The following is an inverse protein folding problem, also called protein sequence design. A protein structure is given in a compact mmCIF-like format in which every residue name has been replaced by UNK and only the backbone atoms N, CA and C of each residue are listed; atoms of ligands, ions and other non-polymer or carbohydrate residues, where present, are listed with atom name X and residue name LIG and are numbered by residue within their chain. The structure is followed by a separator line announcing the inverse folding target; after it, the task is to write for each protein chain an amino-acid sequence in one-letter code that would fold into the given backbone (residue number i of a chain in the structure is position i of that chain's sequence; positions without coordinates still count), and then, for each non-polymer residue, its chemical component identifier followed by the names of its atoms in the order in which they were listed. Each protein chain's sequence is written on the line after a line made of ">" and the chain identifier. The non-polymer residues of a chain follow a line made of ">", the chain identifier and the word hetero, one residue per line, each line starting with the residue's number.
data_IF_101664930688
#
_entry.id   IF_101664930688
#
_cell.length_a   1.000
_cell.length_b   1.000
_cell.length_c   1.000
_cell.angle_alpha   90.00
_cell.angle_beta   90.00
_cell.angle_gamma   90.00
#
_symmetry.space_group_name_H-M   'P 1'
#
loop_
_entity.id
_entity.type
_entity.pdbx_description
1 polymer ?
#
# COMPACT_ATOMS: atom_id res chain seq x y z
N UNK A 1 -9.44 0.87 -31.55
CA UNK A 1 -9.18 2.78 -30.82
C UNK A 1 -9.21 2.68 -30.02
N UNK A 2 -8.22 2.83 -29.05
CA UNK A 2 -8.28 3.33 -27.58
C UNK A 2 -8.85 4.33 -27.22
N UNK A 3 -10.06 4.46 -26.28
CA UNK A 3 -11.32 5.91 -25.93
C UNK A 3 -11.00 5.94 -24.27
N UNK A 4 -10.91 7.12 -23.94
CA UNK A 4 -11.31 7.38 -22.66
C UNK A 4 -12.80 6.66 -21.87
N UNK A 5 -12.28 6.10 -20.84
CA UNK A 5 -13.55 5.51 -19.99
C UNK A 5 -14.79 6.50 -19.70
N UNK A 6 -16.15 6.34 -19.94
CA UNK A 6 -17.19 7.03 -19.03
C UNK A 6 -17.03 6.27 -17.81
N UNK A 7 -17.18 7.61 -16.47
CA UNK A 7 -17.27 7.64 -15.52
C UNK A 7 -18.25 6.63 -14.88
N UNK A 8 -18.99 5.72 -15.55
CA UNK A 8 -19.63 4.38 -15.08
C UNK A 8 -19.32 3.24 -15.63
N UNK A 9 -17.81 3.16 -16.43
CA UNK A 9 -17.08 2.31 -16.90
C UNK A 9 -16.26 1.90 -15.46
N UNK A 10 -15.43 3.10 -15.53
CA UNK A 10 -14.48 3.86 -14.12
C UNK A 10 -15.18 2.89 -13.11
N UNK A 11 -16.39 3.10 -12.95
CA UNK A 11 -16.83 2.61 -11.35
C UNK A 11 -17.09 0.75 -11.83
N UNK A 12 -17.57 0.52 -12.66
CA UNK A 12 -17.26 -1.03 -12.72
C UNK A 12 -16.08 -1.31 -12.76
N UNK A 13 -15.23 -1.18 -13.41
CA UNK A 13 -13.61 -1.49 -13.21
C UNK A 13 -13.59 -1.25 -12.26
N UNK A 14 -13.47 -0.64 -11.40
CA UNK A 14 -12.65 -0.13 -9.85
C UNK A 14 -13.34 -1.82 -9.02
N UNK A 15 -14.93 -1.72 -9.60
CA UNK A 15 -15.84 -3.00 -8.59
C UNK A 15 -15.08 -3.85 -8.80
N UNK A 16 -14.65 -4.33 -10.01
CA UNK A 16 -14.29 -5.82 -10.59
C UNK A 16 -12.49 -5.96 -9.38
N UNK A 17 -12.10 -5.26 -9.68
CA UNK A 17 -10.40 -4.99 -8.91
C UNK A 17 -10.77 -4.90 -7.46
N UNK A 18 -11.58 -4.12 -6.26
CA UNK A 18 -11.95 -4.37 -5.18
C UNK A 18 -12.36 -5.99 -5.30
N UNK A 19 -12.67 -6.73 -5.98
CA UNK A 19 -13.75 -7.73 -5.47
C UNK A 19 -12.61 -8.72 -5.76
N UNK A 20 -11.21 -8.84 -6.32
CA UNK A 20 -9.97 -9.33 -6.46
C UNK A 20 -9.05 -8.98 -5.18
N UNK A 21 -9.64 -8.18 -4.83
CA UNK A 21 -8.56 -7.47 -3.89
C UNK A 21 -9.05 -8.06 -2.83
N UNK A 22 -8.17 -8.93 -2.20
CA UNK A 22 -8.76 -9.58 -0.49
C UNK A 22 -7.66 -9.13 1.04
N UNK A 23 -6.24 -8.64 0.15
CA UNK A 23 -5.33 -8.34 1.93
C UNK A 23 -5.64 -7.22 2.10
N UNK A 24 -5.64 -6.82 3.44
CA UNK A 24 -5.66 -5.72 3.91
C UNK A 24 -4.78 -4.69 4.04
N UNK A 25 -4.67 -3.31 3.91
CA UNK A 25 -3.69 -2.87 3.03
C UNK A 25 -3.71 -1.56 4.13
N UNK A 26 -2.89 -0.52 5.01
CA UNK A 26 -2.76 0.38 6.05
C UNK A 26 -1.43 0.93 5.50
N UNK A 27 -1.50 2.49 6.04
CA UNK A 27 -0.34 3.10 6.03
C UNK A 27 -0.16 3.54 7.77
N UNK A 28 1.22 3.76 7.62
CA UNK A 28 1.11 4.80 8.90
C UNK A 28 2.11 5.61 8.71
N UNK A 29 1.99 7.02 9.69
CA UNK A 29 3.32 7.93 8.79
C UNK A 29 3.09 8.73 10.11
N UNK A 30 4.57 8.71 10.30
CA UNK A 30 5.38 9.93 11.16
C UNK A 30 5.74 10.84 11.14
N UNK A 31 5.17 11.72 11.23
CA UNK A 31 5.71 13.33 11.22
C UNK A 31 5.48 13.66 9.88
N UNK A 32 5.23 13.50 9.06
CA UNK A 32 4.35 13.67 7.55
C UNK A 32 3.98 15.21 7.86
N UNK A 33 4.93 16.09 7.97
CA UNK A 33 4.49 17.47 8.25
C UNK A 33 3.84 18.67 7.22
N UNK A 34 4.08 18.53 6.07
CA UNK A 34 3.53 18.72 4.99
C UNK A 34 1.95 18.47 4.74
N UNK A 35 0.87 19.46 5.00
CA UNK A 35 -0.58 19.05 4.59
C UNK A 35 -0.29 18.34 3.07
N UNK A 36 0.18 19.61 2.45
CA UNK A 36 -0.03 18.92 1.15
C UNK A 36 0.15 17.72 0.25
N UNK A 37 1.27 16.54 1.51
CA UNK A 37 1.49 15.10 1.34
C UNK A 37 0.86 14.35 1.60
N UNK A 38 0.42 14.79 3.04
CA UNK A 38 -1.04 14.04 3.84
C UNK A 38 -2.24 14.51 2.62
N UNK A 39 -2.49 15.16 2.40
CA UNK A 39 -3.46 15.36 1.33
C UNK A 39 -3.19 14.31 0.03
N UNK A 40 -2.12 14.43 -0.33
CA UNK A 40 -2.12 13.53 -1.55
C UNK A 40 -1.70 12.36 -1.36
N UNK A 41 -1.14 11.82 -0.18
CA UNK A 41 -1.40 10.09 0.27
C UNK A 41 -2.23 10.06 0.70
N UNK A 42 -3.38 11.00 1.42
CA UNK A 42 -5.22 10.27 1.69
C UNK A 42 -5.14 10.22 0.23
N UNK A 43 -5.30 10.73 -1.17
CA UNK A 43 -6.24 10.32 -2.28
C UNK A 43 -5.55 8.99 -2.72
N UNK A 44 -4.03 9.08 -2.87
CA UNK A 44 -3.60 7.92 -3.07
C UNK A 44 -4.06 6.69 -2.60
N UNK A 45 -3.99 6.91 -1.35
CA UNK A 45 -4.42 5.80 -0.24
C UNK A 45 -5.79 4.98 -0.51
N UNK A 46 -7.34 6.18 -0.69
CA UNK A 46 -8.36 6.14 -1.37
C UNK A 46 -8.19 5.27 -2.46
N UNK A 47 -7.45 5.69 -3.61
CA UNK A 47 -7.24 5.30 -4.75
C UNK A 47 -6.91 3.34 -4.29
N UNK A 48 -5.98 2.98 -3.66
CA UNK A 48 -5.90 1.52 -3.68
C UNK A 48 -6.42 1.10 -2.45
N UNK A 49 -7.65 1.39 -2.32
CA UNK A 49 -8.36 0.83 -1.11
C UNK A 49 -7.52 0.79 0.43
N UNK A 50 -6.56 1.51 0.75
CA UNK A 50 -5.94 1.49 1.74
C UNK A 50 -7.51 1.77 3.19
N UNK A 51 -7.23 1.09 4.04
CA UNK A 51 -8.61 0.83 5.40
C UNK A 51 -8.51 2.14 6.13
N UNK A 52 -7.35 1.95 6.74
CA UNK A 52 -6.85 3.23 8.10
C UNK A 52 -5.32 3.56 7.30
N UNK A 53 -4.95 4.57 8.17
CA UNK A 53 -4.06 5.75 8.42
C UNK A 53 -3.82 6.02 9.70
N UNK A 54 -2.64 5.53 10.65
CA UNK A 54 -2.48 5.80 11.51
C UNK A 54 -1.89 7.34 11.22
N UNK A 55 -2.03 8.25 12.01
CA UNK A 55 -0.74 9.31 12.15
C UNK A 55 -0.14 9.47 13.98
N UNK A 56 1.24 9.70 13.58
CA UNK A 56 1.89 10.01 14.89
C UNK A 56 2.59 11.16 14.65
N UNK A 57 3.77 11.46 15.99
CA UNK A 57 3.80 13.18 15.76
C UNK A 57 3.75 13.73 14.94
N UNK A 58 4.21 14.51 14.59
CA UNK A 58 4.03 16.08 14.21
C UNK A 58 3.12 16.11 12.10
N UNK A 59 2.33 14.78 12.03
CA UNK A 59 1.82 14.56 11.20
C UNK A 59 0.94 15.49 10.82
N UNK A 60 1.08 16.13 9.79
CA UNK A 60 -0.38 16.79 9.49
C UNK A 60 -1.81 16.56 9.76
N UNK A 61 -2.77 17.04 9.93
CA UNK A 61 -4.09 17.09 10.26
C UNK A 61 -4.59 16.69 8.86
N UNK A 62 -5.39 16.11 8.61
CA UNK A 62 -5.79 15.62 7.19
C UNK A 62 -7.18 16.40 7.04
N UNK A 63 -8.03 16.50 7.74
CA UNK A 63 -8.22 17.59 7.74
C UNK A 63 -8.40 19.08 7.62
N UNK A 64 -6.91 19.75 7.67
CA UNK A 64 -6.33 20.95 7.34
C UNK A 64 -6.39 21.24 5.94
N UNK A 65 -6.99 22.45 5.51
CA UNK A 65 -7.72 22.93 4.74
C UNK A 65 -6.51 22.66 2.89
N UNK A 66 -5.52 22.95 3.30
CA UNK A 66 -4.14 22.30 2.04
C UNK A 66 -4.34 20.96 1.84
N UNK A 67 -4.79 19.83 2.92
CA UNK A 67 -4.94 18.14 2.89
C UNK A 67 -5.88 18.18 1.94
N UNK A 68 -7.09 18.79 2.71
CA UNK A 68 -8.79 18.46 2.30
C UNK A 68 -8.38 18.87 0.72
N UNK A 69 -7.76 20.04 0.47
CA UNK A 69 -8.18 20.71 -0.81
C UNK A 69 -6.80 19.63 -2.12
N UNK A 70 -5.98 19.13 -1.32
CA UNK A 70 -5.05 17.76 -2.62
C UNK A 70 -5.83 16.82 -2.54
N UNK A 71 -6.42 16.60 -1.46
CA UNK A 71 -7.57 15.12 -1.55
C UNK A 71 -8.16 14.79 -2.22
N UNK A 72 -8.73 16.07 -2.86
CA UNK A 72 -10.34 16.17 -3.76
C UNK A 72 -11.26 15.32 -3.06
N UNK A 73 -11.71 15.33 -1.42
CA UNK A 73 -12.88 14.52 -1.04
C UNK A 73 -12.54 13.32 -0.42
N UNK A 74 -11.13 12.53 -1.15
CA UNK A 74 -11.32 11.21 -1.08
C UNK A 74 -10.74 10.62 0.35
N UNK A 75 -10.59 11.39 1.41
CA UNK A 75 -10.85 11.39 3.17
C UNK A 75 -11.76 10.55 3.20
N UNK A 76 -12.72 10.90 3.23
CA UNK A 76 -13.93 10.19 3.58
C UNK A 76 -13.79 8.61 3.34
N UNK A 77 -13.14 8.10 2.53
CA UNK A 77 -12.71 6.64 2.36
C UNK A 77 -11.75 5.93 2.92
N UNK A 78 -10.94 6.46 3.73
CA UNK A 78 -9.98 6.27 4.84
C UNK A 78 -10.04 6.61 5.98
N UNK A 79 -10.11 5.30 6.99
CA UNK A 79 -10.01 5.96 8.21
C UNK A 79 -8.59 6.30 8.63
N UNK A 80 -9.00 7.59 9.49
CA UNK A 80 -7.61 7.95 9.91
C UNK A 80 -7.81 8.05 11.79
N UNK A 81 -6.15 7.73 12.40
CA UNK A 81 -6.23 7.05 14.00
C UNK A 81 -5.05 8.26 14.17
N UNK A 82 -5.31 8.82 15.36
CA UNK A 82 -4.19 9.85 16.22
C UNK A 82 -3.38 8.28 16.79
N UNK A 83 -2.29 8.14 16.75
CA UNK A 83 -1.13 7.66 17.73
C UNK A 83 -0.46 8.57 18.44
N UNK A 84 -0.33 8.33 19.94
CA UNK A 84 0.45 9.11 20.54
C UNK A 84 1.94 8.93 19.91
N UNK A 85 2.69 7.66 19.86
CA UNK A 85 3.91 8.18 18.96
C UNK A 85 4.09 6.73 18.13
N UNK A 86 5.30 6.81 17.40
CA UNK A 86 5.77 5.88 16.07
C UNK A 86 5.29 3.84 17.02
N UNK A 87 5.68 4.18 18.33
CA UNK A 87 5.59 2.93 18.95
C UNK A 87 4.45 2.58 19.44
N UNK A 88 3.43 3.32 19.71
CA UNK A 88 2.07 2.99 20.35
C UNK A 88 1.68 2.91 18.65
N UNK A 89 1.66 3.80 17.59
CA UNK A 89 0.87 3.25 16.71
C UNK A 89 1.28 2.13 15.72
N UNK A 90 2.74 1.51 15.83
CA UNK A 90 3.36 -0.05 15.70
C UNK A 90 2.63 -0.77 16.05
N UNK A 91 2.59 -0.79 17.59
CA UNK A 91 1.88 -1.71 18.56
C UNK A 91 0.17 -2.01 18.09
N UNK A 92 -0.41 -0.90 17.82
CA UNK A 92 -1.96 -0.83 17.21
C UNK A 92 -2.19 -1.65 15.81
N UNK A 93 -0.98 -1.22 14.98
CA UNK A 93 -0.69 -2.16 13.90
C UNK A 93 -0.82 -3.26 13.83
N UNK A 94 0.28 -3.97 15.13
CA UNK A 94 -0.03 -5.88 15.17
C UNK A 94 -0.93 -5.94 16.03
N UNK A 95 -1.18 -4.97 17.08
CA UNK A 95 -3.22 -5.96 17.48
C UNK A 95 -3.83 -6.61 16.68
N UNK A 96 -3.77 -5.76 14.95
CA UNK A 96 -5.38 -5.47 14.20
C UNK A 96 -4.40 -6.88 12.95
N UNK A 97 -3.26 -7.68 13.72
CA UNK A 97 -3.24 -8.76 12.95
C UNK A 97 -2.30 -8.42 11.35
N UNK A 98 -1.71 -7.05 11.56
CA UNK A 98 -0.95 -6.25 10.21
C UNK A 98 0.83 -6.68 10.59
N UNK A 99 1.37 -7.34 9.29
CA UNK A 99 3.32 -6.87 9.51
C UNK A 99 3.17 -5.30 9.03
N UNK A 100 4.31 -4.64 10.04
CA UNK A 100 4.72 -3.62 9.98
C UNK A 100 6.09 -3.61 8.77
N UNK A 101 5.82 -2.78 7.70
CA UNK A 101 6.73 -2.31 6.70
C UNK A 101 7.18 -0.90 6.84
N UNK A 102 8.17 -0.43 7.07
CA UNK A 102 9.03 0.86 6.80
C UNK A 102 9.34 1.06 5.76
N UNK A 103 8.99 2.09 5.46
CA UNK A 103 9.47 2.59 4.13
C UNK A 103 10.98 3.53 4.25
N UNK A 104 11.99 3.08 3.86
CA UNK A 104 13.18 3.99 4.56
C UNK A 104 14.43 3.85 3.52
N UNK A 105 14.88 4.31 3.36
CA UNK A 105 16.50 4.11 2.97
C UNK A 105 17.85 3.68 4.28
N UNK A 106 17.28 2.51 4.89
CA UNK A 106 17.93 2.33 5.75
C UNK A 106 18.97 1.06 6.08
N UNK A 107 19.95 1.13 6.93
CA UNK A 107 20.66 0.31 6.87
C UNK A 107 19.97 -1.40 7.53
N UNK A 108 20.63 -2.39 6.43
CA UNK A 108 19.97 -3.67 6.16
C UNK A 108 18.34 -3.62 5.48
N UNK A 109 17.81 -2.13 5.12
CA UNK A 109 16.51 -2.74 4.48
C UNK A 109 17.13 -3.24 3.23
N UNK A 110 15.94 -4.04 2.50
CA UNK A 110 15.47 -4.59 1.45
C UNK A 110 15.24 -3.62 0.33
N UNK A 111 15.16 -3.65 -1.18
CA UNK A 111 14.69 -3.41 -2.13
C UNK A 111 12.90 -3.81 -1.85
N UNK A 112 12.71 -2.70 -2.60
CA UNK A 112 10.93 -2.56 -2.08
C UNK A 112 10.42 -4.02 -2.87
N UNK A 113 10.77 -3.89 -4.09
CA UNK A 113 10.15 -5.41 -4.96
C UNK A 113 10.24 -6.88 -4.17
N UNK A 114 11.84 -6.84 -3.41
CA UNK A 114 12.01 -7.99 -2.87
C UNK A 114 11.23 -7.90 -1.21
N UNK A 115 10.54 -6.98 -1.15
CA UNK A 115 9.97 -6.86 0.33
C UNK A 115 8.48 -8.25 0.31
N UNK A 116 8.61 -8.12 2.03
CA UNK A 116 7.31 -9.08 2.17
C UNK A 116 5.99 -8.58 2.04
N UNK A 117 5.52 -8.17 0.94
CA UNK A 117 3.97 -7.16 0.47
C UNK A 117 3.22 -8.02 0.50
N UNK A 118 3.28 -9.98 0.70
CA UNK A 118 1.86 -10.35 0.70
C UNK A 118 1.35 -10.41 1.76
N UNK A 119 -0.31 -10.26 1.33
CA UNK A 119 -1.16 -10.52 2.84
C UNK A 119 -1.33 -9.34 3.37
N UNK A 120 -1.72 -9.26 4.79
CA UNK A 120 -2.41 -7.92 5.59
C UNK A 120 -0.48 -7.45 6.01
N UNK A 121 -1.22 -5.91 5.48
CA UNK A 121 0.08 -5.58 5.76
C UNK A 121 -0.23 -4.10 5.99
N UNK A 122 0.87 -3.27 6.81
CA UNK A 122 1.14 -1.46 7.46
C UNK A 122 2.06 -0.97 6.31
N UNK A 123 2.42 -0.28 5.74
CA UNK A 123 3.33 0.61 5.25
C UNK A 123 3.50 1.70 5.88
N UNK A 124 4.35 2.21 6.17
CA UNK A 124 5.20 3.31 7.44
C UNK A 124 5.81 3.90 6.32
N UNK A 125 5.85 5.60 6.60
CA UNK A 125 6.47 6.29 6.24
C UNK A 125 6.94 7.40 6.85
N UNK A 126 8.75 7.93 6.69
CA UNK A 126 8.43 9.14 7.98
C UNK A 126 8.39 10.16 7.50
N UNK A 127 9.47 11.60 8.06
CA UNK A 127 9.38 12.82 7.73
C UNK A 127 9.95 13.24 6.56
N UNK A 128 9.80 14.51 5.87
CA UNK A 128 10.06 14.64 4.56
C UNK A 128 11.85 14.67 4.23
N UNK A 129 12.51 15.06 5.76
CA UNK A 129 13.58 15.81 5.67
C UNK A 129 14.56 14.80 6.43
N UNK A 130 13.40 14.15 7.81
CA UNK A 130 14.62 13.23 8.50
C UNK A 130 14.20 11.50 8.55
N UNK A 131 13.44 11.80 7.63
CA UNK A 131 12.96 10.35 7.63
C UNK A 131 12.31 9.39 8.57
N UNK A 132 12.31 8.25 8.57
CA UNK A 132 11.60 7.67 9.74
C UNK A 132 13.00 7.73 11.11
N UNK A 133 11.95 7.71 12.38
CA UNK A 133 12.75 7.24 13.57
C UNK A 133 13.22 6.10 13.87
N UNK A 134 14.21 6.24 15.04
CA UNK A 134 14.98 4.91 14.83
C UNK A 134 14.02 3.87 15.84
N UNK A 135 12.93 4.66 16.38
CA UNK A 135 12.04 3.83 17.20
C UNK A 135 11.14 3.00 16.60
N UNK A 136 10.63 3.72 14.98
CA UNK A 136 9.70 3.28 14.22
C UNK A 136 10.52 1.87 13.20
N UNK A 137 11.97 2.30 12.87
CA UNK A 137 12.63 1.37 12.59
C UNK A 137 12.27 0.28 12.93
N UNK A 138 13.07 0.07 14.37
CA UNK A 138 13.09 -0.82 15.51
C UNK A 138 12.00 -1.57 15.89
N UNK A 139 10.71 -1.00 15.55
CA UNK A 139 9.57 -1.79 15.96
C UNK A 139 9.00 -2.18 14.40
N UNK A 140 9.69 -2.09 13.29
CA UNK A 140 9.10 -2.35 11.61
C UNK A 140 9.49 -4.34 11.74
N UNK A 141 8.95 -4.83 11.43
CA UNK A 141 9.04 -6.29 11.16
C UNK A 141 9.59 -6.14 9.67
N UNK A 142 10.00 -5.68 8.59
CA UNK A 142 10.74 -5.19 7.89
C UNK A 142 10.74 -3.84 7.38
N UNK A 143 12.32 -3.72 6.59
CA UNK A 143 12.34 -2.07 6.42
C UNK A 143 12.80 -2.16 5.05
N UNK A 144 11.85 -1.50 4.05
CA UNK A 144 12.38 -1.38 2.59
C UNK A 144 12.58 -0.37 2.17
N UNK A 145 13.26 -0.24 0.90
CA UNK A 145 13.63 0.68 0.00
C UNK A 145 13.21 0.82 -1.05
N UNK A 146 12.72 1.97 -2.22
CA UNK A 146 12.65 2.24 -3.18
C UNK A 146 13.63 2.40 -3.89
N UNK A 147 14.31 1.52 -4.77
CA UNK A 147 15.60 1.52 -5.74
C UNK A 147 15.47 2.70 -6.19
N UNK A 148 16.97 3.50 -6.48
CA UNK A 148 17.27 4.92 -7.39
C UNK A 148 18.03 4.62 -8.13
N UNK A 149 17.63 5.30 -9.13
CA UNK A 149 19.19 5.24 -10.50
C UNK A 149 19.35 6.58 -10.80
N UNK A 150 18.96 7.68 -10.45
CA UNK A 150 19.03 8.85 -10.20
C UNK A 150 20.26 9.34 -9.48
N UNK A 151 20.85 10.56 -9.34
CA UNK A 151 21.84 11.18 -8.61
C UNK A 151 21.00 12.25 -7.42
N UNK A 152 19.72 11.28 -6.67
CA UNK A 152 19.09 12.16 -5.43
C UNK A 152 19.13 11.73 -4.65
N UNK A 153 19.52 12.10 -3.47
CA UNK A 153 19.06 11.08 -2.07
C UNK A 153 17.79 10.66 -1.39
N UNK A 154 16.55 11.23 -2.24
CA UNK A 154 15.16 10.67 -1.41
C UNK A 154 14.35 11.23 -2.71
N UNK A 155 13.09 10.62 -2.36
CA UNK A 155 11.81 10.88 -2.91
C UNK A 155 11.02 11.94 -2.14
N UNK A 156 9.94 13.16 -2.74
CA UNK A 156 8.83 13.02 -2.01
C UNK A 156 8.07 12.10 -1.41
N UNK A 157 7.87 11.95 0.19
CA UNK A 157 7.01 11.50 0.63
C UNK A 157 5.81 10.86 -0.07
N UNK A 158 4.83 11.13 -0.64
CA UNK A 158 4.04 11.57 -1.33
C UNK A 158 3.65 10.28 -2.67
N UNK A 159 5.05 10.72 -3.14
CA UNK A 159 5.59 9.58 -4.47
C UNK A 159 6.03 8.25 -4.03
N UNK A 160 6.80 8.27 -2.40
CA UNK A 160 7.11 7.06 -2.06
C UNK A 160 5.94 6.16 -1.60
N UNK A 161 4.85 7.33 -1.08
CA UNK A 161 3.68 6.10 -0.33
C UNK A 161 3.07 5.57 -1.86
N UNK A 162 2.77 6.33 -2.85
CA UNK A 162 2.33 6.28 -4.53
C UNK A 162 3.08 4.42 -4.87
N UNK A 163 4.07 4.58 -4.72
CA UNK A 163 4.98 3.85 -5.40
C UNK A 163 4.83 2.91 -4.41
N UNK A 164 4.85 2.49 -2.98
CA UNK A 164 4.86 1.71 -2.04
C UNK A 164 3.38 0.83 -2.29
N UNK A 165 2.33 1.48 -2.48
CA UNK A 165 1.09 0.96 -2.33
C UNK A 165 0.80 0.78 -3.67
N UNK A 166 1.69 1.43 -4.31
CA UNK A 166 1.03 0.22 -6.04
C UNK A 166 1.79 -0.74 -5.85
N UNK A 167 3.30 -1.29 -5.28
CA UNK A 167 3.50 -2.39 -5.78
C UNK A 167 3.44 -2.97 -4.59
N UNK A 168 2.96 -3.20 -3.53
CA UNK A 168 1.81 -4.21 -2.60
C UNK A 168 0.92 -4.20 -3.49
N UNK A 169 -0.25 -3.68 -4.07
CA UNK A 169 -1.21 -4.46 -4.88
C UNK A 169 -1.14 -4.98 -6.17
N UNK A 170 0.06 -4.53 -6.66
CA UNK A 170 1.12 -5.30 -7.68
C UNK A 170 1.30 -6.60 -7.65
N UNK A 171 2.15 -7.01 -6.40
CA UNK A 171 2.46 -8.26 -5.64
C UNK A 171 0.78 -9.54 -5.44
N UNK A 172 0.01 -9.15 -4.65
CA UNK A 172 -1.08 -9.67 -4.42
C UNK A 172 -2.02 -10.01 -5.47
N UNK A 173 -2.10 -8.96 -6.84
CA UNK A 173 -3.05 -8.98 -8.31
C UNK A 173 -2.05 -10.08 -8.91
N UNK A 174 -0.46 -10.24 -9.07
CA UNK A 174 0.25 -10.93 -9.99
C UNK A 174 0.20 -12.80 -9.33
N UNK A 175 0.05 -12.44 -7.83
CA UNK A 175 0.26 -13.97 -7.08
C UNK A 175 -1.20 -14.51 -7.38
N UNK A 176 -2.17 -13.80 -7.24
CA UNK A 176 -3.74 -14.15 -7.47
C UNK A 176 -3.83 -15.09 -8.86
N UNK A 177 -3.71 -14.41 -10.27
CA UNK A 177 -3.26 -14.40 -11.38
C UNK A 177 -2.36 -15.91 -11.93
N UNK A 178 -1.59 -15.98 -10.76
CA UNK A 178 -0.56 -17.05 -11.09
C UNK A 178 -1.55 -18.13 -10.49
N UNK A 179 -1.96 -18.19 -9.37
CA UNK A 179 -3.22 -19.53 -8.69
C UNK A 179 -4.15 -19.78 -9.35
N UNK A 180 -4.91 -18.25 -10.10
CA UNK A 180 -5.99 -18.90 -10.88
C UNK A 180 -5.64 -19.89 -12.19
N UNK A 181 -4.52 -19.72 -12.71
CA UNK A 181 -3.95 -20.11 -14.08
C UNK A 181 -3.38 -21.45 -13.36
N UNK A 182 -2.88 -22.22 -12.29
CA UNK A 182 -2.64 -23.68 -11.94
C UNK A 182 -3.54 -24.34 -11.81
N UNK A 183 -4.82 -23.87 -11.51
CA UNK A 183 -6.62 -24.60 -11.03
C UNK A 183 -6.82 -24.79 -12.19
N UNK A 184 -6.20 -24.30 -13.29
CA UNK A 184 -6.92 -24.48 -15.26
C UNK A 184 -6.37 -25.58 -15.96
N UNK A 185 -5.44 -26.43 -15.20
CA UNK A 185 -4.48 -26.97 -16.14
C UNK A 185 -4.60 -28.72 -15.12
N UNK A 186 -5.83 -29.21 -15.01
CA UNK A 186 -5.88 -30.59 -14.68
C UNK A 186 -6.08 -30.88 -16.49
N UNK A 187 -5.13 -31.96 -16.73
CA UNK A 187 -4.63 -32.82 -17.93
C UNK A 187 -6.44 -33.51 -18.09
N UNK A 188 -7.38 -33.30 -19.31
CA UNK A 188 -8.14 -34.61 -19.43
C UNK A 188 -7.46 -35.85 -19.52
N UNK A 189 -7.62 -36.28 -18.49
CA UNK A 189 -7.14 -38.22 -19.29
C UNK A 189 -8.03 -38.67 -19.72
N UNK A 190 -7.22 -39.02 -20.73
CA UNK A 190 -7.92 -39.97 -21.83
C UNK A 190 -9.14 -40.89 -21.67
N UNK A 191 -10.59 -40.78 -22.05
CA UNK A 191 -11.18 -41.80 -22.20
C UNK A 191 -10.59 -43.05 -22.87
N UNK A 192 -10.91 -44.08 -22.33
CA UNK A 192 -10.19 -45.32 -23.15
C UNK A 192 -11.30 -45.59 -24.21
N UNK A 193 -10.73 -46.08 -25.39
CA UNK A 193 -11.39 -46.55 -26.55
C UNK A 193 -11.51 -48.11 -26.11
N UNK A 194 -12.71 -48.33 -25.75
CA UNK A 194 -13.49 -49.70 -26.15
C UNK A 194 -14.05 -50.27 -27.08
N UNK A 195 -13.10 -50.94 -27.62
CA UNK A 195 -13.63 -52.11 -29.08
C UNK A 195 -14.98 -52.96 -28.91
N UNK A 196 -15.57 -52.87 -30.09
CA UNK A 196 -16.07 -53.43 -30.58
C UNK A 196 -16.06 -54.73 -31.25
N UNK A 197 -17.09 -55.57 -30.85
CA UNK A 197 -16.85 -56.75 -31.68
C UNK A 197 -17.36 -56.98 -32.90
#
# INVERSE_FOLDING_TARGET
>A
MSRQLAATEVKRLNRTWRRSTQARLCLLLESVSQPFNVGSITRTAAAFGVEQVWLCGDTADPMHPSARKTALGTGRFVRFEQAGSAVAAAEAVREQGLRLIVVELAQGAVPLHLAALDGDICLALGNEDRGCSPALLAAADQVAYIPQVGRVGSLNVAAAAAIALAEARRREWTEAADTAGETGSEPMEGGSADRIP
#
